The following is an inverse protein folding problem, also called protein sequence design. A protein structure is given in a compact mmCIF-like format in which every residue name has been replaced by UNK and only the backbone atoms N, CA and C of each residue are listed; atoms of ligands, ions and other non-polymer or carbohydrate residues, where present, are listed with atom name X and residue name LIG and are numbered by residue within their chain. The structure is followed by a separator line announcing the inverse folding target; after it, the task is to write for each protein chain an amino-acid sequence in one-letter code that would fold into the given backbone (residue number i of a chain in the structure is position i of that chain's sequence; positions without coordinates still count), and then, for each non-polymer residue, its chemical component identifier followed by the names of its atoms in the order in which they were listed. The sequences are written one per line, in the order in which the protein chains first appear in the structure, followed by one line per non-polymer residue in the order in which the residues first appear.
data_IF_326596035841
#
_entry.id   IF_326596035841
#
_cell.length_a   1.000
_cell.length_b   1.000
_cell.length_c   1.000
_cell.angle_alpha   90.00
_cell.angle_beta   90.00
_cell.angle_gamma   90.00
#
_symmetry.space_group_name_H-M   'P 1'
#
loop_
_entity.id
_entity.type
_entity.pdbx_description
1 polymer ?
#
# COMPACT_ATOMS: atom_id res chain seq x y z
N UNK A 1 1.78 -7.05 0.86
CA UNK A 1 2.84 -7.27 0.39
C UNK A 1 3.51 -7.66 1.62
N UNK A 2 3.15 -8.53 2.28
CA UNK A 2 3.66 -9.32 3.81
C UNK A 2 3.50 -8.00 5.04
N UNK A 3 4.62 -8.30 5.80
CA UNK A 3 4.90 -7.30 6.76
C UNK A 3 6.14 -7.14 6.65
N UNK A 4 7.00 -6.13 5.90
CA UNK A 4 8.17 -5.64 5.72
C UNK A 4 8.60 -5.10 6.62
N UNK A 5 9.68 -5.40 7.02
CA UNK A 5 10.35 -4.17 8.72
C UNK A 5 10.81 -2.86 7.52
N UNK A 6 9.82 -2.12 7.67
CA UNK A 6 10.24 -0.65 6.99
C UNK A 6 11.33 0.42 7.51
N UNK A 7 12.28 -0.24 8.52
CA UNK A 7 12.81 -0.05 9.51
C UNK A 7 14.68 0.22 8.38
N UNK A 8 14.08 -1.31 7.50
CA UNK A 8 15.36 -1.42 6.42
C UNK A 8 15.53 -0.84 5.44
N UNK A 9 16.04 -1.43 4.07
CA UNK A 9 16.41 -0.84 3.26
C UNK A 9 14.96 -1.38 1.80
N UNK A 10 14.11 -0.82 1.37
CA UNK A 10 13.18 -1.69 0.34
C UNK A 10 14.02 -2.61 -0.17
N UNK A 11 15.20 -2.11 -1.15
CA UNK A 11 16.02 -2.91 -1.85
C UNK A 11 17.06 -4.31 -1.26
N UNK A 12 16.72 -3.89 0.33
CA UNK A 12 17.60 -5.53 1.06
C UNK A 12 17.04 -6.37 0.62
N UNK A 13 18.23 -7.26 0.95
CA UNK A 13 17.69 -9.04 0.80
C UNK A 13 16.80 -9.21 1.71
N UNK A 14 16.02 -9.05 2.70
CA UNK A 14 14.55 -9.64 3.26
C UNK A 14 13.43 -8.83 2.62
N UNK A 15 13.46 -7.24 1.95
CA UNK A 15 12.24 -7.58 0.90
C UNK A 15 12.71 -8.39 -0.20
N UNK A 16 13.59 -8.63 -0.67
CA UNK A 16 13.73 -8.98 -2.16
C UNK A 16 13.21 -10.20 -2.27
N UNK A 17 13.09 -11.49 -1.25
CA UNK A 17 12.20 -12.50 -0.75
C UNK A 17 11.17 -12.20 -1.18
N UNK A 18 10.45 -11.43 -0.72
CA UNK A 18 8.69 -11.21 -1.16
C UNK A 18 8.77 -10.75 -2.62
N UNK A 19 9.74 -10.47 -3.34
CA UNK A 19 9.67 -10.09 -4.75
C UNK A 19 9.95 -11.15 -5.53
N UNK A 20 10.89 -11.44 -4.97
CA UNK A 20 11.48 -12.91 -5.88
C UNK A 20 10.25 -14.53 -5.80
N UNK A 21 9.61 -13.85 -4.70
CA UNK A 21 8.28 -14.85 -4.42
C UNK A 21 6.89 -14.59 -5.57
N UNK A 22 6.83 -12.93 -5.54
CA UNK A 22 6.06 -12.59 -6.27
C UNK A 22 6.33 -12.88 -8.43
N UNK A 23 7.74 -12.58 -8.32
CA UNK A 23 7.99 -13.11 -9.61
C UNK A 23 8.17 -14.31 -10.10
N UNK A 24 8.52 -15.18 -9.17
CA UNK A 24 8.53 -16.89 -9.31
C UNK A 24 6.83 -16.99 -9.54
N UNK A 25 6.23 -16.72 -9.32
CA UNK A 25 4.03 -16.98 -9.00
C UNK A 25 3.50 -15.88 -9.67
N UNK A 26 3.36 -16.28 -10.59
CA UNK A 26 2.64 -15.50 -11.81
C UNK A 26 0.82 -15.25 -11.20
N UNK A 27 0.55 -16.37 -10.28
CA UNK A 27 -1.18 -16.51 -9.94
C UNK A 27 -0.65 -15.98 -8.58
N UNK A 28 -0.33 -14.89 -8.44
CA UNK A 28 0.03 -14.38 -6.73
C UNK A 28 -0.32 -13.45 -7.06
N UNK A 29 -1.50 -12.42 -6.16
CA UNK A 29 -1.88 -10.99 -6.03
C UNK A 29 -1.31 -10.38 -4.74
N UNK A 30 -1.01 -9.04 -4.70
CA UNK A 30 -0.86 -8.93 -3.20
C UNK A 30 -1.42 -7.50 -3.06
N UNK A 31 -2.33 -6.85 -2.23
CA UNK A 31 -2.42 -5.26 -1.56
C UNK A 31 -1.25 -4.99 -0.95
N UNK A 32 -0.97 -4.02 -1.38
CA UNK A 32 -0.31 -2.43 -1.09
C UNK A 32 -1.16 -1.74 -0.23
N UNK A 33 -1.70 -1.99 0.84
CA UNK A 33 -2.52 -1.64 2.53
C UNK A 33 -2.10 -1.85 3.53
N UNK A 34 -2.99 -0.98 4.14
CA UNK A 34 -2.51 -0.95 5.89
C UNK A 34 -0.98 -0.66 6.20
N UNK A 35 -0.69 0.75 5.61
CA UNK A 35 0.48 1.26 6.13
C UNK A 35 0.38 1.82 7.79
N UNK A 36 -0.67 2.06 8.17
CA UNK A 36 -1.02 2.21 9.79
C UNK A 36 -0.63 1.19 10.51
N UNK A 37 -0.45 0.15 10.03
CA UNK A 37 -0.06 -0.77 10.97
C UNK A 37 1.37 -1.43 10.57
N UNK A 38 2.14 -0.89 10.04
CA UNK A 38 3.70 -1.33 9.14
C UNK A 38 4.37 0.16 9.72
N UNK A 39 3.87 1.08 9.51
CA UNK A 39 4.73 2.65 10.01
C UNK A 39 5.27 2.56 11.42
N UNK A 40 6.76 3.07 11.89
CA UNK A 40 6.95 2.70 13.16
C UNK A 40 7.57 4.48 12.63
N UNK A 41 7.88 4.86 11.74
CA UNK A 41 8.18 6.43 11.36
C UNK A 41 8.04 7.68 10.97
N UNK A 42 6.53 7.25 9.94
CA UNK A 42 6.44 7.77 9.81
C UNK A 42 4.98 8.36 10.42
N UNK A 43 4.63 9.84 9.70
CA UNK A 43 3.32 10.58 10.75
C UNK A 43 2.26 9.81 10.20
N UNK A 44 1.34 9.82 11.63
CA UNK A 44 -0.18 9.08 11.66
C UNK A 44 -1.03 9.35 10.95
N UNK A 45 -1.57 9.24 9.74
CA UNK A 45 -2.88 9.63 9.64
C UNK A 45 -3.99 10.21 10.72
N UNK A 46 -3.60 11.01 11.58
CA UNK A 46 -3.92 11.46 12.37
C UNK A 46 -4.31 13.47 11.88
N UNK A 47 -5.58 14.03 12.22
CA UNK A 47 -5.64 15.12 11.74
C UNK A 47 -4.21 16.37 12.46
N UNK A 48 -4.46 16.27 13.88
CA UNK A 48 -3.27 16.81 14.52
C UNK A 48 -1.78 16.86 14.33
N UNK A 49 -1.64 15.40 13.81
CA UNK A 49 0.15 15.59 13.07
C UNK A 49 0.03 15.91 11.90
N UNK A 50 -0.59 16.42 11.20
CA UNK A 50 -0.49 17.15 10.21
C UNK A 50 -0.05 18.26 10.30
N UNK A 51 0.75 18.73 9.50
CA UNK A 51 1.03 20.18 9.71
C UNK A 51 1.39 20.95 8.59
N UNK A 52 0.83 22.01 8.58
CA UNK A 52 1.55 23.27 7.13
C UNK A 52 0.63 22.69 6.00
N UNK A 53 -0.73 21.55 5.69
CA UNK A 53 -0.93 21.04 4.58
C UNK A 53 -0.67 20.11 3.91
N UNK A 54 1.08 19.68 4.81
CA UNK A 54 1.58 18.02 4.17
C UNK A 54 0.99 16.93 4.42
N UNK A 55 0.21 16.33 3.42
CA UNK A 55 -0.71 15.26 3.97
C UNK A 55 0.31 13.81 4.27
N UNK A 56 1.26 13.81 3.79
CA UNK A 56 1.63 12.62 3.48
C UNK A 56 1.85 11.36 4.79
N UNK A 57 0.97 10.71 5.22
CA UNK A 57 1.11 10.15 6.65
C UNK A 57 2.35 8.49 5.68
N UNK A 58 2.53 7.97 7.00
CA UNK A 58 2.90 6.40 7.06
C UNK A 58 4.57 6.41 5.78
N UNK A 59 5.21 7.77 5.84
CA UNK A 59 5.59 7.86 4.21
C UNK A 59 7.10 6.67 4.55
N UNK A 60 7.07 6.22 5.67
CA UNK A 60 8.13 5.29 5.71
C UNK A 60 7.90 3.93 5.00
N UNK A 61 6.37 3.54 4.79
CA UNK A 61 5.91 2.39 4.21
C UNK A 61 6.52 2.53 2.47
N UNK A 62 5.99 3.94 2.33
CA UNK A 62 6.10 4.36 0.55
C UNK A 62 6.89 3.70 -0.27
N UNK A 63 8.58 3.40 0.36
CA UNK A 63 9.32 3.11 -0.72
C UNK A 63 8.93 1.61 -0.90
N UNK A 64 8.26 1.09 0.01
CA UNK A 64 8.18 -0.53 0.27
C UNK A 64 6.59 -0.99 -1.10
N UNK A 65 5.76 -0.03 -0.74
CA UNK A 65 5.08 -0.14 -1.09
C UNK A 65 5.11 0.42 -2.97
N UNK A 66 5.21 1.33 -3.15
CA UNK A 66 5.54 1.99 -4.40
C UNK A 66 6.48 1.26 -5.45
N UNK A 67 7.49 0.26 -5.15
CA UNK A 67 8.58 -0.42 -5.20
C UNK A 67 7.26 -1.59 -6.12
N UNK A 68 6.18 -2.42 -5.27
CA UNK A 68 5.62 -3.15 -5.42
C UNK A 68 4.40 -3.05 -6.43
N UNK A 69 3.82 -1.67 -6.36
CA UNK A 69 2.97 -1.18 -7.54
C UNK A 69 3.37 -1.12 -8.77
N UNK A 70 5.56 -0.58 -9.13
CA UNK A 70 5.99 -0.16 -9.88
C UNK A 70 6.10 -1.74 -10.69
N UNK A 71 6.81 -2.28 -10.08
CA UNK A 71 7.18 -3.99 -10.41
C UNK A 71 6.53 -4.91 -10.75
N UNK A 72 4.61 -5.34 -10.09
CA UNK A 72 3.76 -6.17 -10.67
C UNK A 72 2.11 -5.19 -10.77
N UNK A 73 2.79 -4.12 -11.79
CA UNK A 73 1.14 -3.38 -11.89
C UNK A 73 0.07 -4.26 -12.03
N UNK A 74 0.15 -5.12 -12.31
CA UNK A 74 -1.20 -5.57 -12.97
C UNK A 74 -1.76 -7.00 -12.18
N UNK A 75 -1.04 -7.15 -10.86
CA UNK A 75 -1.32 -7.87 -9.45
C UNK A 75 -1.30 -7.69 -8.36
N UNK A 76 -1.02 -6.01 -8.27
CA UNK A 76 -1.68 -5.25 -6.43
C UNK A 76 -2.97 -4.82 -6.83
N UNK A 77 -3.42 -4.66 -5.57
CA UNK A 77 -4.75 -4.37 -5.18
C UNK A 77 -4.56 -3.32 -4.04
N UNK A 78 -5.44 -2.71 -3.83
CA UNK A 78 -5.62 -1.82 -2.68
C UNK A 78 -6.69 -1.96 -1.86
N UNK A 79 -6.87 -1.37 -0.17
CA UNK A 79 -8.29 -0.91 0.62
C UNK A 79 -8.08 -0.92 1.41
N UNK A 80 -8.81 0.11 2.74
CA UNK A 80 -9.16 1.07 3.42
C UNK A 80 -8.39 0.27 4.81
N UNK A 81 -8.98 -1.46 4.88
CA UNK A 81 -8.85 -1.98 6.13
C UNK A 81 -9.67 -1.83 7.14
N UNK A 82 -10.40 -0.66 6.74
CA UNK A 82 -11.83 -0.98 7.56
C UNK A 82 -12.57 -1.41 7.76
N UNK A 83 -13.27 -1.92 9.77
CA UNK A 83 -12.77 -1.15 10.53
C UNK A 83 -11.85 -0.72 10.96
N UNK A 84 -10.55 -1.70 10.55
CA UNK A 84 -9.66 -1.25 11.29
C UNK A 84 -9.33 -2.41 12.81
N UNK A 85 -9.75 -3.84 12.22
CA UNK A 85 -9.45 -4.75 13.17
C UNK A 85 -8.22 -4.83 13.85
N UNK A 86 -8.10 -4.93 15.49
CA UNK A 86 -6.98 -5.33 16.15
C UNK A 86 -6.30 -3.95 16.39
N UNK A 87 -6.50 -2.70 15.65
CA UNK A 87 -5.59 -1.26 15.80
C UNK A 87 -6.01 -0.89 17.38
N UNK A 88 -4.25 -0.66 17.81
CA UNK A 88 -4.93 -0.29 19.80
C UNK A 88 -3.97 0.52 19.47
N UNK A 89 -2.77 1.10 18.91
CA UNK A 89 -2.52 2.92 19.39
C UNK A 89 -3.14 3.61 18.87
N UNK A 90 -3.55 4.12 17.42
CA UNK A 90 -4.84 4.97 16.88
C UNK A 90 -5.73 4.87 16.15
N UNK A 91 -6.52 5.59 16.10
CA UNK A 91 -7.42 5.37 14.77
C UNK A 91 -7.30 5.97 13.40
N UNK A 92 -6.77 6.25 12.24
CA UNK A 92 -6.37 6.34 11.20
C UNK A 92 -7.76 6.95 10.69
N UNK A 93 -7.55 8.21 10.28
CA UNK A 93 -8.72 9.22 9.66
C UNK A 93 -8.38 8.19 8.12
N UNK A 94 -9.42 7.80 7.95
CA UNK A 94 -9.88 7.19 6.06
C UNK A 94 -9.34 7.99 5.27
N UNK A 95 -9.42 9.10 4.71
CA UNK A 95 -9.81 10.34 4.33
C UNK A 95 -8.00 10.55 4.07
N UNK A 96 -7.41 10.76 4.92
CA UNK A 96 -5.97 10.64 5.05
C UNK A 96 -4.73 9.30 4.17
N UNK A 97 -5.77 7.83 4.93
CA UNK A 97 -5.23 6.56 4.50
C UNK A 97 -5.68 6.88 2.62
N UNK A 98 -6.69 7.47 2.10
CA UNK A 98 -6.65 7.00 0.77
C UNK A 98 -5.57 8.57 0.18
N UNK A 99 -5.27 9.25 0.73
CA UNK A 99 -4.18 10.34 0.27
C UNK A 99 -2.52 9.61 0.11
N UNK A 100 -3.00 8.57 0.58
CA UNK A 100 -1.78 7.89 0.79
C UNK A 100 -1.45 6.61 -0.97
N UNK A 101 -2.62 7.08 -1.54
CA UNK A 101 -2.62 5.79 -2.41
C UNK A 101 -1.39 6.81 -3.57
N UNK A 102 -1.79 7.95 -3.99
CA UNK A 102 -1.37 8.98 -5.24
C UNK A 102 0.74 9.37 -4.62
N UNK A 103 0.98 8.22 -3.82
CA UNK A 103 2.52 8.05 -2.94
C UNK A 103 2.61 7.31 -3.32
N UNK A 104 1.94 6.01 -3.50
CA UNK A 104 2.49 4.60 -4.30
C UNK A 104 1.99 4.05 -5.36
N UNK A 105 1.16 4.67 -5.97
CA UNK A 105 0.69 5.04 -7.52
C UNK A 105 0.94 5.99 -8.23
N UNK A 106 1.58 6.78 -8.42
CA UNK A 106 2.23 7.66 -8.89
C UNK A 106 1.97 8.07 -10.24
N UNK A 107 1.23 7.70 -10.91
CA UNK A 107 0.75 8.11 -12.41
C UNK A 107 -1.05 7.51 -12.58
N UNK A 108 -1.75 8.56 -13.32
CA UNK A 108 -2.90 7.79 -13.20
C UNK A 108 -2.74 6.56 -14.04
N UNK A 109 -2.41 5.93 -14.39
CA UNK A 109 -2.18 4.63 -15.40
C UNK A 109 -2.31 3.32 -14.02
N UNK A 110 -1.25 3.71 -12.79
CA UNK A 110 -0.99 3.19 -11.91
C UNK A 110 -2.22 2.71 -11.19
N UNK A 111 -3.13 4.24 -10.37
CA UNK A 111 -3.85 4.15 -9.93
C UNK A 111 -5.41 3.39 -10.51
N UNK A 112 -5.47 3.56 -11.75
CA UNK A 112 -6.71 2.96 -12.24
C UNK A 112 -6.31 1.81 -12.14
N UNK A 113 -5.37 0.92 -12.60
CA UNK A 113 -4.84 -0.45 -12.43
C UNK A 113 -5.17 -0.98 -10.85
N UNK A 114 -4.21 -0.42 -9.82
CA UNK A 114 -4.14 -0.65 -8.71
C UNK A 114 -6.04 -0.59 -7.73
N UNK A 115 -6.71 0.46 -8.62
CA UNK A 115 -8.21 1.06 -8.02
C UNK A 115 -9.52 0.33 -8.71
N UNK A 116 -9.32 -0.11 -10.21
CA UNK A 116 -10.13 -0.41 -10.91
C UNK A 116 -9.76 -1.73 -11.62
N UNK A 117 -8.80 -1.69 -12.65
CA UNK A 117 -8.67 -2.41 -13.79
C UNK A 117 -8.37 -3.88 -12.97
N UNK A 118 -7.29 -3.97 -12.11
CA UNK A 118 -6.96 -5.06 -11.13
C UNK A 118 -8.17 -5.96 -10.37
N UNK A 119 -8.79 -5.27 -9.60
CA UNK A 119 -10.08 -5.71 -8.65
C UNK A 119 -11.28 -5.96 -9.13
N UNK A 120 -11.41 -5.56 -10.90
CA UNK A 120 -12.46 -5.76 -11.75
C UNK A 120 -11.82 -7.40 -11.92
N UNK A 121 -10.95 -7.60 -12.39
CA UNK A 121 -10.52 -8.17 -12.95
C UNK A 121 -10.15 -10.24 -11.80
N UNK A 122 -10.28 -9.22 -10.81
CA UNK A 122 -9.85 -10.53 -9.74
C UNK A 122 -11.09 -10.72 -9.27
N UNK A 123 -12.30 -10.12 -8.78
CA UNK A 123 -13.49 -10.14 -8.17
C UNK A 123 -14.76 -10.53 -9.01
N UNK A 124 -14.53 -9.59 -10.52
CA UNK A 124 -15.78 -9.76 -11.13
C UNK A 124 -15.18 -10.09 -12.74
N UNK A 125 -14.89 -11.73 -12.90
CA UNK A 125 -14.13 -11.77 -13.95
C UNK A 125 -15.18 -11.73 -15.11
N UNK A 126 -16.64 -12.36 -15.03
CA UNK A 126 -17.64 -12.44 -15.48
C UNK A 126 -17.92 -11.15 -16.31
N UNK A 127 -17.38 -10.14 -15.96
CA UNK A 127 -18.00 -8.17 -16.34
C UNK A 127 -19.03 -7.89 -15.59
N UNK A 128 -19.40 -6.44 -15.61
CA UNK A 128 -20.70 -5.90 -15.45
C UNK A 128 -21.47 -5.76 -17.13
#
# INVERSE_FOLDING_TARGET
MGRPDVTKDPNGPEFELFLTFMRENENVWTKVSCPERLSVTGPRALPEEIKDGELHAYTDVVPFARRVVEEFPDRVLWGTDWPHPNLKDHMPDDGLLVDYIPQIATTPELQQKLLVDNPSRLYWPEGV
#
